data_IF_925454701170
#
_entry.id   IF_925454701170
#
_cell.length_a   1.000
_cell.length_b   1.000
_cell.length_c   1.000
_cell.angle_alpha   90.00
_cell.angle_beta   90.00
_cell.angle_gamma   90.00
#
_symmetry.space_group_name_H-M   'P 1'
#
loop_
_entity.id
_entity.type
_entity.pdbx_description
1 polymer ?
#
# COMPACT_ATOMS: atom_id res chain seq x y z
N UNK A 1 -12.62 -8.09 12.79
CA UNK A 1 -12.34 -7.02 14.01
C UNK A 1 -11.49 -7.17 15.24
N UNK A 2 -10.38 -6.61 14.41
CA UNK A 2 -9.51 -6.57 15.31
C UNK A 2 -8.98 -5.33 15.30
N UNK A 3 -8.47 -4.81 16.70
CA UNK A 3 -7.88 -3.54 17.12
C UNK A 3 -6.63 -3.55 17.23
N UNK A 4 -5.83 -3.85 17.01
CA UNK A 4 -4.28 -3.91 16.77
C UNK A 4 -3.72 -2.59 16.58
N UNK A 5 -2.66 -2.11 17.23
CA UNK A 5 -2.06 -0.96 17.64
C UNK A 5 -0.66 -1.50 17.50
N UNK A 6 0.25 -0.89 16.16
CA UNK A 6 1.44 -0.98 16.03
C UNK A 6 2.30 0.32 15.95
N UNK A 7 3.36 0.43 16.94
CA UNK A 7 4.24 1.70 17.01
C UNK A 7 4.76 1.40 15.64
N UNK A 8 5.47 0.53 14.90
CA UNK A 8 5.91 0.41 13.64
C UNK A 8 5.41 0.13 12.14
N UNK A 9 5.64 0.63 11.45
CA UNK A 9 4.97 0.54 10.09
C UNK A 9 4.93 -1.18 9.68
N UNK A 10 6.68 -1.55 9.58
CA UNK A 10 6.21 -3.11 9.48
C UNK A 10 5.85 -4.08 10.04
N UNK A 11 5.59 -3.52 11.13
CA UNK A 11 5.13 -4.55 12.30
C UNK A 11 3.42 -4.59 11.80
N UNK A 12 2.92 -3.87 11.44
CA UNK A 12 1.25 -3.56 11.41
C UNK A 12 1.38 -3.90 9.65
N UNK A 13 2.09 -4.17 8.99
CA UNK A 13 1.92 -4.03 7.56
C UNK A 13 1.77 -6.10 7.58
N UNK A 14 3.25 -6.93 8.24
CA UNK A 14 2.89 -7.99 9.05
C UNK A 14 1.34 -8.77 9.21
N UNK A 15 0.82 -8.13 10.33
CA UNK A 15 -0.41 -8.20 10.76
C UNK A 15 -1.56 -8.26 10.21
N UNK A 16 -1.66 -6.77 8.91
CA UNK A 16 -2.84 -7.09 7.88
C UNK A 16 -2.32 -7.90 7.24
N UNK A 17 -1.05 -9.02 6.57
CA UNK A 17 -1.20 -9.69 5.32
C UNK A 17 -2.20 -11.00 6.33
N UNK A 18 -1.88 -11.70 7.73
CA UNK A 18 -2.89 -12.44 8.07
C UNK A 18 -4.29 -12.26 7.99
N UNK A 19 -4.83 -10.71 7.86
CA UNK A 19 -6.23 -10.92 7.59
C UNK A 19 -6.33 -10.72 5.64
N UNK A 20 -5.80 -10.34 4.97
CA UNK A 20 -6.18 -10.30 3.55
C UNK A 20 -4.98 -10.46 3.15
N UNK A 21 -4.05 -10.84 3.26
CA UNK A 21 -2.67 -10.70 2.38
C UNK A 21 -2.50 -9.55 1.98
N UNK A 22 -3.09 -7.90 3.02
CA UNK A 22 -3.05 -6.64 2.22
C UNK A 22 -1.34 -6.21 2.00
N UNK A 23 -1.71 -5.56 1.08
CA UNK A 23 -0.52 -4.46 0.66
C UNK A 23 -0.75 -3.38 1.00
N UNK A 24 0.31 -2.54 1.59
CA UNK A 24 -0.35 -0.94 1.93
C UNK A 24 -0.12 0.01 0.91
N UNK A 25 0.31 -0.26 -0.29
CA UNK A 25 0.66 0.46 -1.10
C UNK A 25 -0.57 -0.09 -2.36
N UNK A 26 -1.59 1.08 -2.56
CA UNK A 26 -2.48 0.43 -3.71
C UNK A 26 -2.10 1.65 -4.74
N UNK A 27 -2.23 0.97 -5.97
CA UNK A 27 -1.99 1.66 -7.32
C UNK A 27 -3.41 2.48 -7.99
N UNK A 28 -3.43 3.48 -7.89
CA UNK A 28 -4.76 4.48 -8.04
C UNK A 28 -5.16 4.57 -9.40
N UNK A 29 -4.18 4.06 -10.51
CA UNK A 29 -4.48 4.22 -11.63
C UNK A 29 -5.13 2.31 -12.19
N UNK A 30 -3.72 1.51 -11.64
CA UNK A 30 -4.57 -0.17 -11.78
C UNK A 30 -5.22 -0.85 -10.79
N UNK A 31 -4.92 0.08 -9.47
CA UNK A 31 -5.91 -0.72 -8.32
C UNK A 31 -4.76 -1.91 -7.79
N UNK A 32 -3.84 -1.80 -8.42
CA UNK A 32 -3.03 -3.32 -7.79
C UNK A 32 -2.13 -2.92 -6.67
N UNK A 33 -1.82 -4.37 -5.59
CA UNK A 33 -1.98 -3.48 -4.30
C UNK A 33 -0.15 -4.03 -4.27
N UNK A 34 0.64 -3.60 -3.80
CA UNK A 34 2.45 -3.65 -3.84
C UNK A 34 2.59 -3.79 -2.30
N UNK A 35 3.52 -4.88 -2.24
CA UNK A 35 4.29 -4.88 -0.83
C UNK A 35 4.96 -3.78 0.11
N UNK A 36 5.62 -3.46 -1.00
CA UNK A 36 6.59 -2.23 -0.61
C UNK A 36 6.49 -1.00 -1.41
N UNK A 37 7.39 0.41 -0.92
CA UNK A 37 7.47 1.61 -1.53
C UNK A 37 8.17 1.38 -2.59
N UNK A 38 9.20 0.28 -2.44
CA UNK A 38 9.99 0.64 -3.54
C UNK A 38 9.47 -0.40 -5.06
N UNK A 39 8.55 -1.56 -4.57
CA UNK A 39 7.68 -2.58 -5.68
C UNK A 39 7.01 -1.76 -6.06
N UNK A 40 6.13 -0.54 -5.63
CA UNK A 40 5.20 0.53 -6.08
C UNK A 40 6.20 1.58 -7.22
N UNK A 41 7.12 1.96 -6.99
CA UNK A 41 7.93 2.65 -7.84
C UNK A 41 8.54 2.23 -9.06
N UNK A 42 8.80 0.77 -8.70
CA UNK A 42 8.82 0.09 -10.06
C UNK A 42 7.84 -0.32 -11.18
N UNK A 43 6.45 -0.59 -10.13
CA UNK A 43 5.74 -1.10 -10.83
C UNK A 43 4.95 0.54 -11.80
N UNK A 44 4.78 1.67 -11.10
CA UNK A 44 4.68 2.73 -11.44
C UNK A 44 5.60 3.09 -12.94
N UNK A 45 6.84 2.80 -13.03
CA UNK A 45 7.10 2.69 -14.40
C UNK A 45 6.76 2.16 -15.56
N UNK A 46 6.32 1.04 -15.25
CA UNK A 46 5.68 0.28 -16.35
C UNK A 46 4.30 1.24 -16.74
N UNK A 47 3.79 1.90 -16.14
CA UNK A 47 2.62 2.33 -16.57
C UNK A 47 3.13 3.50 -17.60
N UNK A 48 2.27 3.51 -18.59
CA UNK A 48 2.76 4.81 -19.86
C UNK A 48 2.48 6.03 -19.17
N UNK A 49 3.79 6.62 -19.46
CA UNK A 49 3.57 8.33 -19.08
C UNK A 49 2.36 8.91 -19.34
N UNK A 50 1.44 8.72 -20.16
CA UNK A 50 -0.29 9.57 -20.52
C UNK A 50 -0.57 8.94 -19.52
N UNK A 51 -0.40 7.96 -19.00
CA UNK A 51 -1.16 7.20 -17.62
C UNK A 51 -1.36 7.71 -16.37
N UNK A 52 0.00 7.80 -16.12
CA UNK A 52 0.60 9.08 -14.51
C UNK A 52 0.71 10.15 -14.33
N UNK A 53 -0.37 10.98 -13.51
CA UNK A 53 -0.68 11.88 -13.03
C UNK A 53 0.55 12.63 -13.12
N UNK A 54 1.27 13.43 -13.13
CA UNK A 54 2.18 14.67 -12.96
C UNK A 54 2.50 15.12 -11.62
N UNK A 55 1.78 14.81 -10.96
CA UNK A 55 1.60 14.60 -9.23
C UNK A 55 1.17 13.70 -8.70
N UNK A 56 1.45 12.42 -8.95
CA UNK A 56 1.29 11.17 -8.73
C UNK A 56 1.80 11.13 -7.36
N UNK A 57 1.17 10.45 -6.40
CA UNK A 57 1.63 10.25 -4.90
C UNK A 57 1.10 8.66 -4.79
N UNK A 58 2.00 8.12 -3.34
CA UNK A 58 2.01 7.15 -3.04
C UNK A 58 0.82 7.09 -1.96
N UNK A 59 -0.30 6.77 -2.22
CA UNK A 59 -1.47 6.37 -0.77
C UNK A 59 -0.78 5.47 0.01
N UNK A 60 -0.99 5.62 1.16
CA UNK A 60 -0.50 5.03 2.16
C UNK A 60 -2.04 3.89 2.67
N UNK A 61 -2.66 3.49 2.19
CA UNK A 61 -4.05 2.85 2.65
C UNK A 61 -3.82 2.35 4.37
N UNK A 62 -3.01 2.25 5.13
CA UNK A 62 -3.14 1.71 5.72
C UNK A 62 -2.59 2.65 6.94
N UNK A 63 -3.37 3.36 8.33
CA UNK A 63 -2.32 4.03 8.84
C UNK A 63 -1.83 3.07 10.12
N UNK A 64 -1.30 3.51 11.37
CA UNK A 64 -1.18 2.54 12.53
C UNK A 64 -2.19 2.20 13.58
N UNK A 65 -3.35 1.79 12.73
CA UNK A 65 -4.35 1.39 13.47
C UNK A 65 -5.32 0.43 12.41
N UNK A 66 -5.38 -1.02 12.63
CA UNK A 66 -5.95 -1.67 11.93
C UNK A 66 -7.50 -1.67 13.02
N UNK A 67 -8.64 -1.80 11.93
CA UNK A 67 -9.94 -2.03 12.25
C UNK A 67 -10.68 -3.30 11.40
N UNK A 68 -10.05 -4.26 11.08
CA UNK A 68 -10.53 -5.41 10.10
C UNK A 68 -10.68 -6.51 11.07
#
# INVERSE_FOLDING_TARGET
MCHQRSRDYSAMIKHLRTHNGASPYQCTICQEYCPSLSSMQKHMKAHKPEDVPPDWRIEKTYLYLCYV
#
